data_IF_248905599816
#
_entry.id   IF_248905599816
#
_cell.length_a   1.000
_cell.length_b   1.000
_cell.length_c   1.000
_cell.angle_alpha   90.00
_cell.angle_beta   90.00
_cell.angle_gamma   90.00
#
_symmetry.space_group_name_H-M   'P 1'
#
loop_
_entity.id
_entity.type
_entity.pdbx_description
1 polymer ?
#
# COMPACT_ATOMS: atom_id res chain seq x y z
N UNK A 1 61.34 14.87 51.28
CA UNK A 1 60.22 14.96 51.51
C UNK A 1 59.72 15.82 49.95
N UNK A 2 59.52 15.21 48.89
CA UNK A 2 59.42 15.54 47.81
C UNK A 2 57.61 15.61 47.66
N UNK A 3 57.60 17.15 47.71
CA UNK A 3 55.64 17.26 47.27
C UNK A 3 55.79 17.31 46.22
N UNK A 4 55.08 16.47 45.71
CA UNK A 4 54.22 15.81 43.96
C UNK A 4 53.57 16.78 43.85
N UNK A 5 53.52 17.78 42.76
CA UNK A 5 51.98 18.49 42.46
C UNK A 5 51.56 18.33 41.24
N UNK A 6 50.44 17.84 41.10
CA UNK A 6 49.47 16.90 40.10
C UNK A 6 48.51 18.57 39.74
N UNK A 7 49.00 18.59 38.44
CA UNK A 7 47.82 19.30 37.62
C UNK A 7 47.19 18.57 37.43
N UNK A 8 46.10 19.40 37.69
CA UNK A 8 44.68 18.83 36.61
C UNK A 8 44.35 19.67 35.61
N UNK A 9 44.78 19.55 34.31
CA UNK A 9 44.08 19.90 33.13
C UNK A 9 42.80 19.80 33.17
N UNK A 10 42.24 20.51 32.94
CA UNK A 10 40.41 20.41 32.61
C UNK A 10 39.96 20.93 31.19
N UNK A 11 40.25 19.57 30.39
CA UNK A 11 39.68 19.90 29.01
C UNK A 11 38.54 20.21 28.71
N UNK A 12 37.96 21.24 28.46
CA UNK A 12 36.62 22.35 28.03
C UNK A 12 36.45 21.48 27.04
N UNK A 13 35.52 20.43 26.46
CA UNK A 13 35.56 19.96 25.37
C UNK A 13 34.29 20.78 24.79
N UNK A 14 34.63 22.30 24.25
CA UNK A 14 33.42 22.93 23.12
C UNK A 14 32.76 22.37 22.16
N UNK A 15 31.80 21.61 22.53
CA UNK A 15 30.69 21.44 21.08
C UNK A 15 30.19 22.15 20.39
N UNK A 16 30.88 22.43 19.38
CA UNK A 16 30.17 23.26 18.24
C UNK A 16 28.79 22.57 17.54
N UNK A 17 27.88 23.05 18.12
CA UNK A 17 26.86 22.49 17.32
C UNK A 17 26.42 23.26 16.03
N UNK A 18 27.06 22.55 14.89
CA UNK A 18 26.70 22.82 13.62
C UNK A 18 25.91 22.74 13.43
N UNK A 19 24.75 23.66 13.48
CA UNK A 19 23.05 24.12 13.24
C UNK A 19 23.46 24.44 11.57
N UNK A 20 23.20 23.57 10.33
CA UNK A 20 22.87 23.58 9.43
C UNK A 20 21.81 25.42 8.86
N UNK A 21 21.78 26.30 9.18
CA UNK A 21 20.99 27.92 9.17
C UNK A 21 21.24 27.94 7.38
N UNK A 22 20.80 26.66 6.72
CA UNK A 22 20.88 26.96 4.91
C UNK A 22 19.13 27.88 4.85
N UNK A 23 18.82 28.50 5.02
CA UNK A 23 17.70 29.47 5.15
C UNK A 23 16.89 28.96 3.79
N UNK A 24 18.05 29.08 2.47
CA UNK A 24 17.44 29.49 1.54
C UNK A 24 16.60 28.14 0.50
N UNK A 25 16.91 26.87 1.06
CA UNK A 25 16.53 25.68 0.22
C UNK A 25 15.13 25.52 0.63
N UNK A 26 14.23 25.71 1.78
CA UNK A 26 12.81 26.07 2.00
C UNK A 26 11.53 26.83 1.59
N UNK A 27 11.86 27.57 0.56
CA UNK A 27 11.22 27.81 -0.34
C UNK A 27 10.58 27.46 -1.94
N UNK A 28 10.85 26.20 -1.91
CA UNK A 28 10.43 25.66 -2.86
C UNK A 28 8.90 25.18 -2.88
N UNK A 29 8.26 26.30 -2.83
CA UNK A 29 6.63 25.94 -2.50
C UNK A 29 6.46 25.10 -3.25
N UNK A 30 6.18 23.83 -3.30
CA UNK A 30 5.51 22.36 -4.41
C UNK A 30 3.89 23.54 -4.37
N UNK A 31 4.02 24.09 -5.47
CA UNK A 31 2.42 24.61 -6.12
C UNK A 31 1.91 23.51 -6.11
N UNK A 32 1.23 23.20 -4.95
CA UNK A 32 0.11 22.33 -5.18
C UNK A 32 -0.94 22.86 -7.06
N UNK A 33 -0.73 22.36 -7.95
CA UNK A 33 -1.00 22.42 -8.66
C UNK A 33 -2.46 22.42 -8.65
N UNK A 34 -3.37 23.63 -9.14
CA UNK A 34 -4.96 24.28 -8.96
C UNK A 34 -5.34 23.31 -9.46
N UNK A 35 -6.46 22.66 -8.26
CA UNK A 35 -6.89 21.27 -9.07
C UNK A 35 -7.49 21.27 -10.30
N UNK A 36 -6.81 20.47 -10.66
CA UNK A 36 -6.92 20.40 -12.72
C UNK A 36 -8.51 19.85 -12.84
N UNK A 37 -9.65 20.62 -13.29
CA UNK A 37 -11.22 20.32 -13.25
C UNK A 37 -10.61 19.23 -14.19
N UNK A 38 -11.31 18.12 -13.55
CA UNK A 38 -11.53 17.24 -13.86
C UNK A 38 -12.35 17.17 -15.40
N UNK A 39 -11.79 16.46 -16.10
CA UNK A 39 -13.06 16.80 -17.29
C UNK A 39 -14.45 16.10 -17.60
N UNK A 40 -15.18 16.83 -17.01
CA UNK A 40 -16.64 16.77 -17.15
C UNK A 40 -17.69 15.30 -17.82
N UNK A 41 -17.02 13.90 -18.60
CA UNK A 41 -17.16 13.38 -18.96
C UNK A 41 -16.40 12.71 -18.22
N UNK A 42 -16.60 11.92 -17.02
CA UNK A 42 -16.39 10.85 -16.97
C UNK A 42 -16.75 9.64 -17.27
N UNK A 43 -16.26 8.40 -18.13
CA UNK A 43 -16.63 7.58 -18.62
C UNK A 43 -17.50 6.70 -17.59
N UNK A 44 -18.94 6.15 -18.11
CA UNK A 44 -19.30 5.34 -17.16
C UNK A 44 -19.16 4.33 -16.16
N UNK A 45 -19.25 4.75 -15.21
CA UNK A 45 -18.64 2.95 -14.48
C UNK A 45 -19.16 1.76 -14.70
N UNK A 46 -18.50 0.76 -14.71
CA UNK A 46 -18.50 -0.45 -14.63
C UNK A 46 -19.29 -1.37 -13.76
N UNK A 47 -19.61 -2.38 -14.28
CA UNK A 47 -20.57 -3.06 -13.04
C UNK A 47 -19.23 -4.03 -12.28
N UNK A 48 -19.27 -4.24 -10.89
CA UNK A 48 -18.23 -4.76 -9.94
C UNK A 48 -18.51 -6.03 -9.86
N UNK A 49 -19.95 -7.04 -10.35
CA UNK A 49 -20.01 -8.06 -10.66
C UNK A 49 -19.39 -8.42 -11.80
N UNK A 50 -19.21 -7.68 -13.25
CA UNK A 50 -18.86 -8.24 -14.66
C UNK A 50 -17.07 -8.71 -14.50
N UNK A 51 -16.60 -8.11 -12.64
CA UNK A 51 -14.70 -8.22 -13.03
C UNK A 51 -14.54 -9.34 -12.54
N UNK A 52 -13.73 -10.00 -13.24
CA UNK A 52 -13.20 -11.47 -13.03
C UNK A 52 -11.69 -11.33 -12.68
N UNK A 53 -11.41 -12.56 -12.25
CA UNK A 53 -9.95 -12.73 -12.37
C UNK A 53 -9.57 -13.38 -13.88
N UNK A 54 -8.34 -13.79 -14.26
CA UNK A 54 -7.82 -14.69 -15.26
C UNK A 54 -8.11 -16.08 -14.87
N UNK A 55 -8.22 -17.00 -15.75
CA UNK A 55 -8.50 -18.44 -15.06
C UNK A 55 -7.48 -18.80 -13.99
N UNK A 56 -8.07 -19.53 -12.83
CA UNK A 56 -6.73 -19.94 -11.87
C UNK A 56 -7.34 -20.22 -10.67
N UNK A 57 -6.77 -20.60 -9.75
CA UNK A 57 -7.46 -21.06 -8.13
C UNK A 57 -7.95 -19.80 -7.18
N UNK A 58 -7.45 -18.60 -7.42
CA UNK A 58 -7.97 -17.48 -6.81
C UNK A 58 -9.22 -16.43 -7.68
N UNK A 59 -10.23 -16.46 -7.37
CA UNK A 59 -10.84 -15.48 -8.20
C UNK A 59 -11.21 -14.28 -6.97
N UNK A 60 -11.56 -13.40 -8.35
CA UNK A 60 -12.64 -12.16 -7.45
C UNK A 60 -13.77 -12.70 -6.47
N UNK A 61 -14.29 -12.03 -5.43
CA UNK A 61 -15.05 -12.51 -4.33
C UNK A 61 -16.37 -12.09 -5.13
N UNK A 62 -16.40 -10.76 -5.57
CA UNK A 62 -17.54 -9.43 -5.76
C UNK A 62 -17.34 -8.82 -4.86
N UNK A 63 -17.48 -7.35 -5.30
CA UNK A 63 -17.69 -6.74 -4.19
C UNK A 63 -18.84 -6.15 -3.64
N UNK A 64 -19.35 -6.03 -2.48
CA UNK A 64 -20.68 -6.22 -1.57
C UNK A 64 -21.77 -5.08 -2.08
N UNK A 65 -21.09 -4.11 -3.06
CA UNK A 65 -21.94 -2.92 -2.94
C UNK A 65 -21.39 -1.88 -4.66
N UNK A 66 -22.18 -1.23 -4.92
CA UNK A 66 -21.58 -0.16 -5.99
C UNK A 66 -20.65 0.51 -5.65
N UNK A 67 -20.02 0.87 -7.08
CA UNK A 67 -18.63 1.34 -7.16
C UNK A 67 -18.97 2.92 -6.20
N UNK A 68 -20.19 3.50 -6.46
CA UNK A 68 -20.34 5.09 -5.66
C UNK A 68 -20.48 5.02 -4.64
N UNK A 69 -21.19 3.49 -4.03
CA UNK A 69 -21.82 3.27 -2.08
C UNK A 69 -20.95 4.07 -1.08
N UNK A 70 -19.54 4.70 -1.23
CA UNK A 70 -18.79 4.91 -0.73
C UNK A 70 -18.62 6.53 -0.59
N UNK A 71 -19.52 6.88 -1.36
CA UNK A 71 -18.87 8.37 -1.87
C UNK A 71 -20.08 9.49 -0.47
N UNK A 72 -19.91 10.33 -0.06
CA UNK A 72 -18.58 10.81 -0.66
C UNK A 72 -17.24 10.87 -0.16
N UNK A 73 -16.80 9.86 1.11
CA UNK A 73 -15.61 9.24 1.57
C UNK A 73 -14.52 8.75 0.57
N UNK A 74 -14.69 8.05 -0.46
CA UNK A 74 -13.80 7.20 -1.11
C UNK A 74 -15.15 7.66 -2.98
N UNK A 75 -14.40 8.26 -3.98
CA UNK A 75 -15.28 8.53 -5.01
C UNK A 75 -15.18 6.85 -5.88
N UNK A 76 -16.07 7.29 -6.30
CA UNK A 76 -16.87 6.14 -7.26
C UNK A 76 -15.41 5.50 -8.26
N UNK A 77 -14.98 6.27 -8.73
CA UNK A 77 -13.99 5.99 -10.05
C UNK A 77 -12.67 5.34 -9.13
N UNK A 78 -12.10 5.93 -8.17
CA UNK A 78 -11.11 5.05 -6.63
C UNK A 78 -11.54 3.58 -6.82
N UNK A 79 -12.64 3.64 -6.08
CA UNK A 79 -13.18 2.39 -6.05
C UNK A 79 -13.11 1.27 -7.60
N UNK A 80 -13.57 2.26 -8.62
CA UNK A 80 -13.55 1.02 -9.56
C UNK A 80 -12.01 0.45 -10.05
N UNK A 81 -10.96 1.34 -10.05
CA UNK A 81 -9.99 1.25 -10.42
C UNK A 81 -9.16 0.12 -9.25
N UNK A 82 -9.20 0.64 -7.94
CA UNK A 82 -8.91 0.00 -7.13
C UNK A 82 -9.43 -1.39 -7.34
N UNK A 83 -10.75 -1.88 -7.37
CA UNK A 83 -11.45 -3.15 -7.37
C UNK A 83 -10.75 -3.64 -8.58
N UNK A 84 -11.26 -3.58 -9.56
CA UNK A 84 -11.12 -3.70 -11.04
C UNK A 84 -9.93 -3.90 -12.19
N UNK A 85 -8.80 -3.29 -11.34
CA UNK A 85 -7.50 -3.08 -12.11
C UNK A 85 -6.72 -3.51 -10.77
N UNK A 86 -6.34 -2.92 -9.46
CA UNK A 86 -5.29 -3.44 -8.55
C UNK A 86 -6.22 -4.24 -7.96
N UNK A 87 -6.84 -5.39 -7.67
CA UNK A 87 -6.73 -6.07 -6.75
C UNK A 87 -7.09 -7.51 -7.85
N UNK A 88 -7.57 -7.17 -9.20
CA UNK A 88 -7.74 -7.96 -9.67
C UNK A 88 -6.17 -8.67 -10.25
N UNK A 89 -5.47 -7.15 -9.93
CA UNK A 89 -3.79 -7.46 -11.00
C UNK A 89 -3.09 -8.66 -9.86
N UNK A 90 -3.43 -8.51 -8.56
CA UNK A 90 -2.93 -9.16 -7.54
C UNK A 90 -3.61 -10.61 -7.92
N UNK A 91 -4.81 -11.16 -8.09
CA UNK A 91 -5.97 -12.61 -8.32
C UNK A 91 -4.70 -12.93 -9.41
N UNK A 92 -5.08 -12.33 -10.78
CA UNK A 92 -3.74 -12.48 -11.57
C UNK A 92 -2.69 -12.96 -11.60
N UNK A 93 -2.05 -11.98 -10.63
CA UNK A 93 -0.42 -12.90 -10.35
C UNK A 93 0.00 -13.68 -9.23
N UNK A 94 -1.05 -13.81 -8.52
CA UNK A 94 -1.03 -14.74 -7.73
C UNK A 94 -1.20 -16.12 -8.48
N UNK A 95 -2.31 -16.26 -9.30
CA UNK A 95 -2.59 -17.42 -10.05
C UNK A 95 -1.45 -17.99 -10.93
N UNK A 96 -0.87 -16.87 -11.48
CA UNK A 96 0.37 -17.04 -12.77
C UNK A 96 1.71 -17.94 -11.74
N UNK A 97 1.84 -16.99 -10.57
CA UNK A 97 3.15 -17.36 -9.49
C UNK A 97 3.10 -18.43 -9.01
N UNK A 98 1.76 -19.12 -9.02
CA UNK A 98 1.56 -20.68 -8.20
C UNK A 98 1.44 -21.72 -9.24
N UNK A 99 1.27 -21.24 -10.95
CA UNK A 99 0.85 -22.67 -11.61
C UNK A 99 1.30 -23.88 -11.49
N UNK A 100 1.01 -24.70 -11.94
CA UNK A 100 1.70 -25.96 -12.25
C UNK A 100 2.52 -26.63 -10.60
N UNK A 101 2.01 -25.50 -9.20
CA UNK A 101 3.05 -25.82 -8.29
C UNK A 101 1.60 -26.58 -7.35
N UNK A 102 1.93 -26.99 -5.87
CA UNK A 102 1.52 -27.37 -5.02
C UNK A 102 0.41 -26.60 -4.18
N UNK A 103 1.09 -25.09 -4.66
CA UNK A 103 -0.10 -24.04 -3.79
C UNK A 103 -1.29 -24.02 -4.52
N UNK A 104 -1.17 -24.52 -6.28
CA UNK A 104 -2.63 -23.96 -6.21
C UNK A 104 -4.31 -25.15 -5.62
N UNK A 105 -3.74 -26.08 -4.69
CA UNK A 105 -4.21 -26.64 -4.31
C UNK A 105 -4.64 -26.30 -2.60
N UNK A 106 -4.23 -25.20 -2.37
CA UNK A 106 -4.15 -24.82 -0.96
C UNK A 106 -5.16 -23.60 -0.75
N UNK A 107 -5.41 -23.09 0.13
CA UNK A 107 -6.59 -22.11 0.82
C UNK A 107 -5.60 -20.48 0.60
N UNK A 108 -5.72 -19.32 0.32
CA UNK A 108 -4.84 -18.17 0.66
C UNK A 108 -4.31 -17.97 1.90
N UNK A 109 -5.40 -18.63 2.97
CA UNK A 109 -4.90 -18.53 4.42
C UNK A 109 -3.49 -19.72 4.67
N UNK A 110 -3.54 -20.61 3.89
CA UNK A 110 -2.71 -21.75 3.89
C UNK A 110 -1.22 -20.96 3.74
N UNK A 111 -1.17 -20.60 2.14
CA UNK A 111 -0.05 -20.19 1.66
C UNK A 111 0.52 -19.07 2.31
N UNK A 112 -0.41 -17.87 3.17
CA UNK A 112 0.14 -17.30 3.92
C UNK A 112 0.82 -17.34 5.08
N UNK A 113 0.28 -18.59 5.84
CA UNK A 113 1.02 -19.00 6.82
C UNK A 113 2.07 -20.26 6.99
N UNK A 114 2.41 -20.56 5.56
CA UNK A 114 3.58 -21.22 5.15
C UNK A 114 4.35 -20.40 4.27
N UNK A 115 4.28 -19.43 3.83
CA UNK A 115 4.89 -18.34 3.18
C UNK A 115 6.38 -18.33 3.30
N UNK A 116 7.01 -18.86 1.61
CA UNK A 116 8.21 -18.52 1.80
C UNK A 116 8.74 -16.98 1.66
N UNK A 117 9.59 -16.61 2.49
CA UNK A 117 9.67 -15.07 2.26
C UNK A 117 10.68 -14.57 1.16
N UNK A 118 11.36 -15.69 0.23
CA UNK A 118 12.15 -15.56 -0.80
C UNK A 118 11.09 -15.33 -2.09
N UNK A 119 10.47 -16.24 -2.22
CA UNK A 119 9.43 -16.25 -2.96
C UNK A 119 8.22 -14.93 -3.54
N UNK A 120 9.21 -13.97 -3.62
CA UNK A 120 8.68 -12.49 -3.41
C UNK A 120 7.48 -12.43 -4.26
N UNK A 121 6.97 -13.34 -5.16
CA UNK A 121 5.97 -13.41 -6.41
C UNK A 121 5.00 -13.86 -5.25
N UNK A 122 5.41 -14.95 -4.87
CA UNK A 122 3.90 -15.22 -3.86
C UNK A 122 3.59 -14.59 -3.07
N UNK A 123 4.56 -14.07 -2.34
CA UNK A 123 4.36 -13.28 -1.15
C UNK A 123 3.65 -12.06 -1.30
N UNK A 124 4.18 -11.17 -2.36
CA UNK A 124 3.60 -10.06 -2.74
C UNK A 124 1.99 -10.19 -2.80
N UNK A 125 1.53 -11.13 -4.04
CA UNK A 125 0.50 -11.48 -4.56
C UNK A 125 -0.42 -11.86 -3.85
N UNK A 126 -0.45 -12.79 -3.20
CA UNK A 126 -1.15 -13.96 -1.89
C UNK A 126 -1.15 -12.48 -0.99
N UNK A 127 -0.03 -11.79 -0.32
CA UNK A 127 -0.30 -10.39 0.21
C UNK A 127 -1.85 -9.64 0.53
N UNK A 128 -1.10 -9.32 -1.26
CA UNK A 128 -2.25 -7.97 -1.49
C UNK A 128 -3.71 -8.63 -1.98
N UNK A 129 -3.92 -10.12 -2.74
CA UNK A 129 -5.04 -10.85 -2.97
C UNK A 129 -5.39 -10.89 -1.39
N UNK A 130 -5.27 -11.32 -0.60
CA UNK A 130 -5.85 -11.16 0.57
C UNK A 130 -6.08 -10.26 1.30
N UNK A 131 -5.29 -8.97 1.50
CA UNK A 131 -5.63 -7.72 1.90
C UNK A 131 -6.68 -6.87 1.48
N UNK A 132 -6.46 -7.07 -0.08
CA UNK A 132 -7.59 -6.46 -0.62
C UNK A 132 -9.02 -7.06 -0.10
N UNK A 133 -9.16 -8.52 -0.21
CA UNK A 133 -10.46 -8.96 0.35
C UNK A 133 -11.20 -8.64 1.26
N UNK A 134 -10.24 -8.28 2.54
CA UNK A 134 -10.32 -8.03 3.80
C UNK A 134 -10.97 -6.42 3.27
N UNK A 135 -9.84 -5.64 2.90
CA UNK A 135 -10.04 -4.43 2.76
C UNK A 135 -11.54 -3.82 2.00
N UNK A 136 -12.18 -5.14 1.27
CA UNK A 136 -13.60 -4.50 0.65
C UNK A 136 -14.40 -5.01 1.74
N UNK A 137 -14.23 -6.32 2.84
CA UNK A 137 -15.44 -6.72 3.69
C UNK A 137 -15.51 -5.70 4.89
N UNK A 138 -14.33 -5.19 5.18
CA UNK A 138 -14.58 -4.20 6.30
C UNK A 138 -15.42 -2.91 6.01
N UNK A 139 -15.62 -2.58 4.84
CA UNK A 139 -15.81 -1.22 4.52
C UNK A 139 -17.29 -1.28 4.14
N UNK A 140 -18.48 -0.41 5.01
CA UNK A 140 -19.68 -0.84 4.10
C UNK A 140 -20.32 0.30 4.03
N UNK A 141 -21.36 0.49 3.22
CA UNK A 141 -22.07 2.23 2.61
C UNK A 141 -22.39 2.28 4.10
N UNK A 142 -22.43 3.52 4.80
CA UNK A 142 -23.26 4.47 5.39
C UNK A 142 -22.72 4.09 6.86
N UNK A 143 -21.82 2.99 7.00
CA UNK A 143 -21.09 3.35 8.43
C UNK A 143 -20.48 3.63 8.84
N UNK A 144 -20.96 4.33 10.49
CA UNK A 144 -20.40 5.46 11.21
C UNK A 144 -20.95 6.41 12.18
#
# INVERSE_FOLDING_TARGET
MRKSNIIVASFLFSSVLFSCKDKNNLEEVVQIPDPVEQPKTASPLGNPADVKADPGTFQMKGLPYAYDALAPHIDAKTVEIHYSKHHVGYANNLNKAIAGTALEQQTIEDILTKLDPENKAVRNNAGGYYNHNLYWEIMAPKAG
#
